data_IF_719611981888
#
_entry.id   IF_719611981888
#
_cell.length_a   1.000
_cell.length_b   1.000
_cell.length_c   1.000
_cell.angle_alpha   90.00
_cell.angle_beta   90.00
_cell.angle_gamma   90.00
#
_symmetry.space_group_name_H-M   'P 1'
#
loop_
_entity.id
_entity.type
_entity.pdbx_description
1 polymer ?
#
# COMPACT_ATOMS: atom_id res chain seq x y z
N UNK A 1 24.18 -3.25 22.66
CA UNK A 1 23.32 -3.49 21.61
C UNK A 1 21.77 -3.36 22.18
N UNK A 2 21.58 -3.46 23.49
CA UNK A 2 20.05 -4.26 24.20
C UNK A 2 19.59 -2.58 23.46
N UNK A 3 20.29 -1.62 24.57
CA UNK A 3 20.25 0.18 24.55
C UNK A 3 19.11 0.55 22.73
N UNK A 4 19.88 -0.01 21.69
CA UNK A 4 19.52 0.48 20.51
C UNK A 4 18.65 -0.54 20.00
N UNK A 5 18.22 -1.45 20.50
CA UNK A 5 17.14 -2.53 20.07
C UNK A 5 15.63 -1.58 20.80
N UNK A 6 16.09 -1.30 22.18
CA UNK A 6 14.78 -0.56 22.80
C UNK A 6 14.69 0.87 21.59
N UNK A 7 15.28 1.69 21.63
CA UNK A 7 15.15 2.97 21.14
C UNK A 7 14.45 2.46 19.57
N UNK A 8 14.81 1.48 18.64
CA UNK A 8 14.23 1.48 17.18
C UNK A 8 12.78 0.59 17.70
N UNK A 9 12.57 0.16 18.78
CA UNK A 9 10.96 -0.33 19.46
C UNK A 9 10.40 1.00 19.60
N UNK A 10 10.68 1.85 20.21
CA UNK A 10 9.83 3.48 20.83
C UNK A 10 9.91 4.09 19.35
N UNK A 11 11.24 3.75 18.25
CA UNK A 11 10.81 4.66 16.95
C UNK A 11 9.59 3.95 16.56
N UNK A 12 9.52 2.41 16.20
CA UNK A 12 8.38 1.47 15.38
C UNK A 12 7.48 1.69 16.23
N UNK A 13 6.83 1.95 17.33
CA UNK A 13 5.65 1.93 18.23
C UNK A 13 4.95 3.84 17.98
N UNK A 14 6.28 4.58 18.39
CA UNK A 14 6.02 6.06 17.46
C UNK A 14 5.61 6.35 16.09
N UNK A 15 6.27 5.37 14.96
CA UNK A 15 5.67 4.91 13.85
C UNK A 15 3.62 4.72 13.59
N UNK A 16 3.65 3.48 14.32
CA UNK A 16 2.70 3.08 14.28
C UNK A 16 1.42 3.88 14.66
N UNK A 17 1.78 4.99 15.81
CA UNK A 17 0.85 6.38 16.21
C UNK A 17 0.59 6.99 15.28
N UNK A 18 1.20 7.25 14.14
CA UNK A 18 1.49 8.44 13.27
C UNK A 18 -0.16 8.30 12.45
N UNK A 19 -0.44 9.49 12.05
CA UNK A 19 -1.86 9.55 10.73
C UNK A 19 -1.62 8.69 9.65
N UNK A 20 -0.30 8.66 9.03
CA UNK A 20 0.11 8.17 7.66
C UNK A 20 0.00 6.84 7.86
N UNK A 21 0.55 6.22 9.26
CA UNK A 21 0.32 4.70 9.04
C UNK A 21 -0.58 3.92 9.43
N UNK A 22 -1.65 5.17 10.06
CA UNK A 22 -3.44 4.60 10.45
C UNK A 22 -4.36 4.68 9.31
N UNK A 23 -3.69 5.45 8.35
CA UNK A 23 -4.48 5.77 7.24
C UNK A 23 -4.12 4.82 6.27
N UNK A 24 -2.61 4.31 6.21
CA UNK A 24 -2.30 3.46 5.32
C UNK A 24 -2.89 2.08 5.45
N UNK A 25 -2.97 1.64 7.13
CA UNK A 25 -3.50 0.94 7.63
C UNK A 25 -4.87 0.08 7.15
N UNK A 26 -5.90 1.52 7.50
CA UNK A 26 -6.88 1.85 7.35
C UNK A 26 -7.06 1.35 5.42
N UNK A 27 -6.47 1.86 4.68
CA UNK A 27 -7.15 1.95 2.95
C UNK A 27 -6.43 0.35 2.79
N UNK A 28 -5.30 -0.12 3.01
CA UNK A 28 -5.18 -1.49 2.55
C UNK A 28 -5.94 -2.06 3.47
N UNK A 29 -6.99 -2.57 4.48
CA UNK A 29 -7.66 -3.01 4.97
C UNK A 29 -9.53 -3.08 4.32
N UNK A 30 -9.54 -1.55 3.98
CA UNK A 30 -10.67 -1.12 2.41
C UNK A 30 -10.23 -2.37 1.42
N UNK A 31 -8.98 -1.96 0.87
CA UNK A 31 -8.40 -2.56 -0.77
C UNK A 31 -8.39 -3.74 -0.63
N UNK A 32 -8.04 -4.59 1.00
CA UNK A 32 -8.22 -6.05 0.98
C UNK A 32 -9.44 -6.81 1.10
N UNK A 33 -10.67 -5.65 1.76
CA UNK A 33 -12.22 -6.49 2.00
C UNK A 33 -12.88 -6.51 0.83
N UNK A 34 -12.13 -5.19 -0.30
CA UNK A 34 -13.19 -5.11 -1.88
C UNK A 34 -13.29 -6.26 -2.24
N UNK A 35 -14.55 -6.82 -2.80
CA UNK A 35 -15.20 -7.93 -2.92
C UNK A 35 -14.17 -7.41 -5.03
N UNK A 36 -15.12 -6.17 -5.16
CA UNK A 36 -15.07 -6.06 -6.79
C UNK A 36 -13.64 -5.57 -6.56
N UNK A 37 -12.51 -5.28 -6.41
CA UNK A 37 -11.25 -4.51 -6.54
C UNK A 37 -10.51 -6.30 -6.35
N UNK A 38 -10.90 -7.18 -5.69
CA UNK A 38 -9.99 -8.57 -5.66
C UNK A 38 -10.66 -9.35 -6.98
N UNK A 39 -11.85 -9.64 -7.60
CA UNK A 39 -12.58 -9.76 -9.17
C UNK A 39 -11.43 -9.33 -9.82
N UNK A 40 -11.30 -7.60 -10.30
CA UNK A 40 -10.75 -7.30 -10.92
C UNK A 40 -9.65 -7.58 -11.44
N UNK A 41 -8.92 -8.19 -9.63
CA UNK A 41 -7.52 -8.15 -9.88
C UNK A 41 -7.74 -9.93 -10.46
N UNK A 42 -8.26 -10.64 -10.20
CA UNK A 42 -8.36 -11.90 -10.54
C UNK A 42 -8.95 -12.02 -12.18
N UNK A 43 -9.71 -11.00 -12.69
CA UNK A 43 -10.02 -11.00 -13.94
C UNK A 43 -8.98 -10.54 -14.92
N UNK A 44 -7.97 -9.89 -14.72
CA UNK A 44 -6.66 -9.46 -14.96
C UNK A 44 -5.99 -10.37 -14.85
N UNK A 45 -5.24 -11.44 -14.34
CA UNK A 45 -5.07 -12.50 -14.23
C UNK A 45 -5.07 -13.91 -15.05
N UNK A 46 -6.31 -13.92 -15.35
CA UNK A 46 -6.69 -14.50 -16.20
C UNK A 46 -6.79 -14.14 -17.67
N UNK A 47 -6.86 -12.88 -17.62
CA UNK A 47 -6.82 -12.56 -19.22
C UNK A 47 -5.10 -12.67 -19.18
N UNK A 48 -4.17 -12.46 -18.84
CA UNK A 48 -2.66 -12.32 -18.70
C UNK A 48 -2.77 -14.14 -18.94
N UNK A 49 -3.15 -14.62 -18.22
CA UNK A 49 -2.68 -16.04 -18.42
C UNK A 49 -3.33 -16.84 -19.60
N UNK A 50 -4.28 -16.13 -20.22
CA UNK A 50 -4.94 -16.46 -21.55
C UNK A 50 -4.03 -15.95 -23.19
N UNK A 51 -2.80 -15.23 -22.49
CA UNK A 51 -2.39 -14.01 -23.60
C UNK A 51 -3.48 -13.15 -24.41
N UNK A 52 -4.65 -12.83 -23.20
CA UNK A 52 -4.91 -11.54 -23.89
C UNK A 52 -4.64 -10.58 -23.44
N UNK A 53 -3.55 -10.22 -23.74
CA UNK A 53 -2.51 -8.89 -23.11
C UNK A 53 -3.13 -7.52 -22.75
N UNK A 54 -3.75 -7.32 -24.30
CA UNK A 54 -4.74 -6.31 -24.32
C UNK A 54 -5.75 -6.10 -23.77
N UNK A 55 -6.62 -6.78 -23.16
CA UNK A 55 -7.77 -6.78 -22.74
C UNK A 55 -7.25 -6.42 -21.36
N UNK A 56 -6.51 -7.10 -20.77
CA UNK A 56 -5.49 -7.55 -19.36
C UNK A 56 -5.44 -5.77 -18.98
N UNK A 57 -4.34 -5.02 -19.98
CA UNK A 57 -4.07 -4.07 -19.97
C UNK A 57 -5.17 -2.94 -19.76
N UNK A 58 -6.04 -2.78 -20.63
CA UNK A 58 -7.44 -1.85 -20.52
C UNK A 58 -7.95 -2.35 -18.87
N UNK A 59 -8.05 -3.56 -18.71
CA UNK A 59 -8.72 -3.54 -16.99
C UNK A 59 -7.40 -3.05 -15.96
N UNK A 60 -6.38 -3.29 -16.13
CA UNK A 60 -5.46 -2.63 -15.00
C UNK A 60 -5.42 -0.73 -15.23
N UNK A 61 -5.78 -0.57 -16.15
CA UNK A 61 -6.02 1.12 -16.18
C UNK A 61 -7.31 1.18 -15.27
N UNK A 62 -8.10 0.56 -15.53
CA UNK A 62 -9.55 0.51 -14.57
C UNK A 62 -9.12 0.47 -12.89
N UNK A 63 -7.96 -0.88 -13.04
CA UNK A 63 -7.51 -1.27 -11.46
C UNK A 63 -7.45 -0.02 -11.44
N UNK A 64 -6.44 0.65 -11.82
CA UNK A 64 -5.63 1.76 -10.91
C UNK A 64 -6.19 3.31 -11.17
N UNK A 65 -7.03 3.16 -11.97
CA UNK A 65 -8.19 4.42 -11.33
C UNK A 65 -8.99 3.87 -10.61
N UNK A 66 -9.52 3.20 -9.84
CA UNK A 66 -10.37 2.67 -9.09
C UNK A 66 -10.11 3.61 -7.54
N UNK A 67 -10.89 4.28 -7.22
CA UNK A 67 -10.74 4.75 -5.71
C UNK A 67 -10.02 4.70 -5.12
N UNK A 68 -10.44 2.77 -3.97
CA UNK A 68 -9.86 2.13 -3.53
C UNK A 68 -8.25 2.44 -3.58
N UNK A 69 -8.33 1.95 -4.66
CA UNK A 69 -6.78 1.64 -5.55
C UNK A 69 -5.86 2.86 -4.83
N UNK A 70 -6.57 4.13 -5.46
CA UNK A 70 -5.92 5.56 -5.49
C UNK A 70 -5.85 5.42 -4.06
N UNK A 71 -6.72 5.71 -3.10
CA UNK A 71 -6.28 6.15 -1.83
C UNK A 71 -5.33 5.00 -1.20
N UNK A 72 -5.18 3.71 -1.27
CA UNK A 72 -4.10 3.04 -0.86
C UNK A 72 -2.58 3.43 -1.45
N UNK A 73 -2.74 3.78 -2.48
CA UNK A 73 -1.34 3.90 -3.08
C UNK A 73 -1.08 5.56 -3.01
N UNK A 74 -1.89 6.30 -2.59
CA UNK A 74 -1.72 7.71 -1.75
C UNK A 74 -1.14 7.78 -0.41
N UNK A 75 -1.72 7.14 0.50
CA UNK A 75 -1.50 6.54 1.93
C UNK A 75 0.13 6.06 1.63
N UNK A 76 0.10 4.61 0.73
CA UNK A 76 1.44 4.48 0.81
C UNK A 76 2.81 5.38 0.88
N UNK A 77 2.34 6.30 -0.34
CA UNK A 77 3.11 6.78 -0.44
C UNK A 77 3.43 7.90 0.58
N UNK A 78 2.61 8.85 1.44
CA UNK A 78 2.56 9.11 2.33
C UNK A 78 3.47 8.87 3.50
N UNK A 79 2.92 7.47 3.75
CA UNK A 79 4.28 6.59 4.90
C UNK A 79 5.28 6.34 4.04
N UNK A 80 5.74 6.26 3.27
CA UNK A 80 7.48 6.32 2.22
C UNK A 80 8.36 7.40 2.59
N UNK A 81 7.03 8.94 2.45
CA UNK A 81 8.30 10.02 2.38
C UNK A 81 8.04 9.70 4.27
N UNK A 82 7.51 9.63 5.06
CA UNK A 82 7.57 9.77 6.73
C UNK A 82 9.08 9.19 6.79
N UNK A 83 8.90 7.89 6.11
CA UNK A 83 9.75 6.84 6.60
C UNK A 83 11.23 7.15 6.02
N UNK A 84 11.09 7.97 5.06
CA UNK A 84 12.69 8.79 4.36
C UNK A 84 12.90 9.69 5.13
N UNK A 85 11.81 10.32 5.47
CA UNK A 85 12.38 11.63 6.56
C UNK A 85 13.30 10.91 7.35
N UNK A 86 12.61 10.00 8.25
CA UNK A 86 12.91 9.53 9.70
C UNK A 86 14.32 8.67 8.96
N UNK A 87 14.44 7.97 8.09
CA UNK A 87 15.52 7.66 7.72
C UNK A 87 16.68 8.31 7.45
N UNK A 88 16.65 9.93 7.02
CA UNK A 88 17.49 11.05 7.12
C UNK A 88 17.73 11.06 7.74
N UNK A 89 16.93 11.44 9.09
CA UNK A 89 17.14 11.97 10.60
C UNK A 89 18.20 10.72 11.37
N UNK A 90 18.10 10.13 11.22
CA UNK A 90 19.04 8.87 12.03
C UNK A 90 20.30 8.44 11.47
N UNK A 91 20.47 9.18 10.26
CA UNK A 91 21.53 8.84 9.14
C UNK A 91 22.59 9.82 9.82
#
# INVERSE_FOLDING_TARGET
MDKIILKAKELKAAIDQTSEMKEYLKNKECLENSQEVIELKHHIANLKAQGKLTEAHNLEEIYHAHPLVNNYELSREALCQLLKTIETIIK
#
